data_IF_587868769247
#
_entry.id   IF_587868769247
#
_cell.length_a   1.000
_cell.length_b   1.000
_cell.length_c   1.000
_cell.angle_alpha   90.00
_cell.angle_beta   90.00
_cell.angle_gamma   90.00
#
_symmetry.space_group_name_H-M   'P 1'
#
loop_
_entity.id
_entity.type
_entity.pdbx_description
1 polymer ?
#
# COMPACT_ATOMS: atom_id res chain seq x y z
N UNK A 1 3.40 6.30 -16.96
CA UNK A 1 2.50 7.98 -16.43
C UNK A 1 1.21 7.50 -16.79
N UNK A 2 0.56 7.94 -15.80
CA UNK A 2 -1.04 7.54 -15.79
C UNK A 2 -1.42 8.61 -16.31
N UNK A 3 -2.85 8.60 -17.38
CA UNK A 3 -3.36 10.12 -17.83
C UNK A 3 -3.98 10.90 -16.61
N UNK A 4 -3.25 12.18 -16.64
CA UNK A 4 -3.89 13.42 -15.97
C UNK A 4 -5.73 13.56 -15.67
N UNK A 5 -6.32 12.57 -16.14
CA UNK A 5 -8.05 13.16 -16.34
C UNK A 5 -8.80 11.96 -15.87
N UNK A 6 -8.04 11.11 -14.76
CA UNK A 6 -8.96 10.20 -14.48
C UNK A 6 -8.95 10.52 -12.88
N UNK A 7 -10.17 11.42 -12.46
CA UNK A 7 -10.44 11.20 -11.03
C UNK A 7 -11.72 10.84 -10.94
N UNK A 8 -11.13 9.58 -9.95
CA UNK A 8 -12.01 7.97 -9.04
C UNK A 8 -13.28 9.53 -8.35
N UNK A 9 -14.52 9.38 -8.61
CA UNK A 9 -15.35 10.46 -7.28
C UNK A 9 -16.13 9.26 -7.22
N UNK A 10 -15.82 8.78 -5.81
CA UNK A 10 -16.76 8.26 -4.83
C UNK A 10 -18.20 9.06 -4.77
N UNK A 11 -19.26 8.36 -4.19
CA UNK A 11 -20.89 8.96 -4.94
C UNK A 11 -21.38 8.66 -3.35
N UNK A 12 -20.45 8.99 -2.18
CA UNK A 12 -20.80 8.97 -0.78
C UNK A 12 -20.45 9.75 -0.15
N UNK A 13 -21.17 9.90 0.91
CA UNK A 13 -20.62 11.55 2.03
C UNK A 13 -19.72 10.52 2.81
N UNK A 14 -19.91 9.33 2.94
CA UNK A 14 -18.90 8.61 3.77
C UNK A 14 -16.91 8.77 2.95
N UNK A 15 -17.49 9.27 1.71
CA UNK A 15 -15.53 9.61 1.19
C UNK A 15 -14.64 9.80 2.38
N UNK A 16 -14.77 11.09 2.96
CA UNK A 16 -14.04 12.05 3.44
C UNK A 16 -13.11 11.05 4.63
N UNK A 17 -13.72 10.15 5.53
CA UNK A 17 -13.53 9.33 6.93
C UNK A 17 -12.93 8.03 6.06
N UNK A 18 -13.82 7.71 5.13
CA UNK A 18 -13.02 6.07 4.34
C UNK A 18 -11.15 6.94 3.84
N UNK A 19 -11.21 8.28 3.25
CA UNK A 19 -9.82 8.68 2.80
C UNK A 19 -9.07 9.00 3.93
N UNK A 20 -9.86 9.58 4.71
CA UNK A 20 -8.94 9.44 5.92
C UNK A 20 -8.56 8.19 6.91
N UNK A 21 -8.80 7.81 6.65
CA UNK A 21 -8.56 5.91 7.28
C UNK A 21 -7.74 5.42 6.34
N UNK A 22 -7.81 5.60 4.76
CA UNK A 22 -6.81 5.01 4.23
C UNK A 22 -5.18 5.73 4.12
N UNK A 23 -5.43 7.22 4.35
CA UNK A 23 -4.37 7.56 4.78
C UNK A 23 -3.67 7.73 5.97
N UNK A 24 -4.25 7.09 7.06
CA UNK A 24 -3.65 6.60 8.36
C UNK A 24 -3.15 5.13 8.23
N UNK A 25 -3.96 4.33 7.44
CA UNK A 25 -3.37 2.61 7.55
C UNK A 25 -2.24 2.79 6.27
N UNK A 26 -2.27 3.36 5.20
CA UNK A 26 -1.09 3.87 4.37
C UNK A 26 0.32 4.49 5.12
N UNK A 27 0.12 5.38 6.24
CA UNK A 27 1.19 5.84 7.18
C UNK A 27 1.30 5.04 7.67
N UNK A 28 0.91 4.42 8.72
CA UNK A 28 1.19 3.32 9.28
C UNK A 28 2.21 1.95 8.61
N UNK A 29 1.82 1.75 7.10
CA UNK A 29 2.39 0.63 6.63
C UNK A 29 3.70 1.23 6.27
N UNK A 30 3.67 2.75 5.63
CA UNK A 30 5.24 3.71 5.59
C UNK A 30 5.92 3.57 6.22
N UNK A 31 5.68 3.40 8.16
CA UNK A 31 6.48 3.50 9.32
C UNK A 31 7.07 2.11 9.31
N UNK A 32 5.65 0.79 9.76
CA UNK A 32 5.74 -0.03 10.41
C UNK A 32 6.83 -1.46 9.51
N UNK A 33 6.50 -1.48 8.10
CA UNK A 33 7.10 -2.80 7.24
C UNK A 33 8.80 -1.76 7.17
N UNK A 34 9.12 -1.03 7.31
CA UNK A 34 10.74 -0.36 7.10
C UNK A 34 11.43 -0.80 8.49
N UNK A 35 10.86 -0.28 9.52
CA UNK A 35 10.68 -0.81 10.91
C UNK A 35 11.34 -2.17 11.21
N UNK A 36 10.09 -2.59 10.21
CA UNK A 36 10.11 -4.51 10.91
C UNK A 36 10.99 -5.26 10.28
N UNK A 37 11.43 -4.45 8.60
CA UNK A 37 12.19 -4.54 8.01
C UNK A 37 14.11 -4.32 8.29
N UNK A 38 13.95 -2.93 8.89
CA UNK A 38 15.11 -2.94 9.36
C UNK A 38 15.80 -3.97 10.89
N UNK A 39 15.10 -3.86 11.67
CA UNK A 39 15.13 -4.20 13.26
C UNK A 39 15.30 -5.80 13.52
N UNK A 40 14.68 -6.54 12.87
CA UNK A 40 14.86 -7.97 12.71
C UNK A 40 13.47 -8.67 13.68
N UNK A 41 12.49 -7.48 14.20
CA UNK A 41 11.62 -8.15 14.88
C UNK A 41 10.44 -9.36 14.50
N UNK A 42 10.81 -10.32 14.41
CA UNK A 42 10.19 -11.34 14.40
C UNK A 42 8.28 -11.27 15.04
N UNK A 43 7.98 -11.89 13.54
CA UNK A 43 6.49 -11.96 13.40
C UNK A 43 6.03 -12.52 14.60
N UNK A 44 5.27 -12.07 15.73
CA UNK A 44 4.69 -12.77 16.44
C UNK A 44 3.25 -12.52 16.20
N UNK A 45 2.36 -14.10 16.85
CA UNK A 45 0.88 -13.71 15.98
C UNK A 45 0.39 -12.73 16.22
N UNK A 46 0.05 -11.87 16.98
CA UNK A 46 0.09 -10.65 17.03
C UNK A 46 0.01 -9.80 15.45
N UNK A 47 1.54 -9.51 15.39
CA UNK A 47 1.38 -8.88 13.91
C UNK A 47 1.03 -9.53 12.98
N UNK A 48 1.17 -10.55 12.91
CA UNK A 48 0.44 -11.17 11.71
C UNK A 48 -0.91 -11.43 11.35
N UNK A 49 -1.95 -10.92 12.41
CA UNK A 49 -3.04 -10.72 12.87
C UNK A 49 -3.48 -9.78 12.10
N UNK A 50 -2.48 -8.29 12.62
CA UNK A 50 -2.94 -7.27 12.46
C UNK A 50 -2.64 -7.10 10.71
N UNK A 51 -1.68 -7.30 10.34
CA UNK A 51 -0.81 -7.01 9.06
C UNK A 51 -1.68 -8.10 8.16
N UNK A 52 -2.90 -8.98 8.49
CA UNK A 52 -3.75 -9.81 7.26
C UNK A 52 -4.98 -8.79 7.39
N UNK A 53 -5.70 -8.33 8.83
CA UNK A 53 -6.46 -7.24 8.69
C UNK A 53 -6.44 -6.28 8.11
N UNK A 54 -4.73 -5.52 7.90
CA UNK A 54 -4.63 -4.35 6.75
C UNK A 54 -4.87 -5.21 5.33
N UNK A 55 -4.26 -5.90 4.97
CA UNK A 55 -4.23 -6.62 3.54
C UNK A 55 -5.75 -6.96 3.23
N UNK A 56 -6.40 -7.47 4.15
CA UNK A 56 -7.82 -7.78 3.57
C UNK A 56 -8.80 -6.25 3.28
N UNK A 57 -8.18 -5.25 4.56
CA UNK A 57 -8.64 -3.86 4.23
C UNK A 57 -8.74 -3.37 3.16
N UNK A 58 -7.42 -3.46 2.30
CA UNK A 58 -7.36 -3.15 1.17
C UNK A 58 -7.38 -3.82 0.26
N UNK A 59 -7.67 -4.71 0.26
CA UNK A 59 -8.34 -6.15 -0.67
C UNK A 59 -9.52 -5.86 -1.12
N UNK A 60 -10.45 -5.26 -0.01
CA UNK A 60 -12.51 -5.01 -0.02
C UNK A 60 -12.27 -3.44 -0.83
N UNK A 61 -11.00 -2.63 -0.54
CA UNK A 61 -10.81 -1.10 -1.00
C UNK A 61 -10.57 -1.40 -2.49
N UNK A 62 -9.63 -2.20 -2.71
CA UNK A 62 -10.05 -2.81 -4.54
C UNK A 62 -11.22 -3.23 -5.27
N UNK A 63 -11.94 -3.70 -4.36
CA UNK A 63 -13.02 -4.78 -4.98
C UNK A 63 -13.92 -3.05 -4.97
N UNK A 64 -14.21 -2.21 -3.90
CA UNK A 64 -14.84 -1.01 -3.79
C UNK A 64 -14.61 -0.45 -5.25
N UNK A 65 -13.25 0.10 -5.13
CA UNK A 65 -12.62 0.71 -6.35
C UNK A 65 -13.08 0.31 -7.71
N UNK A 66 -13.63 -0.73 -7.82
CA UNK A 66 -14.23 -1.38 -9.27
C UNK A 66 -15.41 -1.12 -9.93
N UNK A 67 -16.47 -0.33 -8.30
CA UNK A 67 -17.49 0.18 -8.52
C UNK A 67 -17.53 1.76 -7.93
N UNK A 68 -16.96 2.03 -8.25
CA UNK A 68 -16.64 3.86 -8.05
C UNK A 68 -16.77 4.55 -9.43
N UNK A 69 -17.72 5.51 -9.76
CA UNK A 69 -17.53 5.90 -10.79
C UNK A 69 -16.33 7.07 -11.10
N UNK A 70 -16.11 7.15 -11.92
CA UNK A 70 -14.93 7.96 -12.72
C UNK A 70 -15.66 9.55 -13.42
N UNK A 71 -14.81 10.41 -13.35
CA UNK A 71 -14.59 11.57 -14.23
C UNK A 71 -13.57 11.59 -15.14
N UNK A 72 -14.22 11.47 -16.55
CA UNK A 72 -13.62 11.15 -18.00
C UNK A 72 -13.70 12.44 -18.67
N UNK A 73 -12.24 13.19 -19.07
CA UNK A 73 -12.86 14.52 -19.42
C UNK A 73 -13.98 15.43 -19.25
N UNK A 74 -14.14 15.81 -17.50
CA UNK A 74 -14.93 16.30 -17.31
C UNK A 74 -16.52 15.52 -17.06
N UNK A 75 -16.63 14.55 -17.99
CA UNK A 75 -18.17 13.74 -18.33
C UNK A 75 -17.74 12.76 -17.02
N UNK A 76 -19.15 13.19 -16.23
CA UNK A 76 -19.46 11.41 -15.56
C UNK A 76 -19.51 10.23 -16.10
N UNK A 77 -18.21 9.46 -16.43
CA UNK A 77 -19.17 7.99 -16.82
C UNK A 77 -19.06 6.87 -15.70
N UNK A 78 -20.06 6.67 -15.51
CA UNK A 78 -21.31 5.81 -14.27
C UNK A 78 -21.29 4.03 -15.37
N UNK A 79 -21.01 3.98 -16.38
CA UNK A 79 -20.92 2.64 -17.09
C UNK A 79 -19.90 1.90 -16.63
N UNK A 80 -20.91 0.74 -15.56
CA UNK A 80 -19.67 -0.30 -14.93
C UNK A 80 -18.71 -0.40 -16.14
N UNK A 81 -18.54 -1.23 -17.02
CA UNK A 81 -17.85 -1.77 -17.84
C UNK A 81 -16.57 -0.96 -18.43
N UNK A 82 -17.20 0.07 -18.25
CA UNK A 82 -15.91 1.27 -18.71
C UNK A 82 -14.71 1.94 -17.60
N UNK A 83 -15.34 2.23 -16.69
CA UNK A 83 -15.49 2.26 -15.52
C UNK A 83 -13.90 1.15 -15.05
N UNK A 84 -14.20 -0.14 -15.02
CA UNK A 84 -13.68 -1.64 -14.72
C UNK A 84 -12.36 -1.53 -15.61
N UNK A 85 -12.88 -1.68 -17.13
CA UNK A 85 -11.69 -1.78 -18.02
C UNK A 85 -10.66 -0.60 -18.34
N UNK A 86 -11.32 0.79 -17.49
CA UNK A 86 -10.10 1.80 -17.28
C UNK A 86 -9.44 1.64 -16.22
N UNK A 87 -10.39 1.01 -15.27
CA UNK A 87 -9.50 0.87 -13.76
C UNK A 87 -8.32 -0.11 -14.00
N UNK A 88 -8.79 -1.73 -14.74
CA UNK A 88 -7.87 -2.86 -14.88
C UNK A 88 -6.62 -2.43 -15.71
N UNK A 89 -6.88 -1.31 -16.58
CA UNK A 89 -5.46 -0.73 -17.51
C UNK A 89 -5.04 -0.01 -17.01
N UNK A 90 -5.13 0.72 -15.59
CA UNK A 90 -4.27 1.99 -15.29
C UNK A 90 -3.78 1.22 -13.96
N UNK A 91 -4.39 0.63 -12.95
CA UNK A 91 -4.29 0.76 -11.97
C UNK A 91 -4.41 -0.86 -10.72
N UNK A 92 -5.38 -1.49 -11.59
CA UNK A 92 -5.53 -2.73 -11.22
C UNK A 92 -4.34 -3.79 -10.49
N UNK A 93 -3.15 -3.30 -11.50
CA UNK A 93 -2.02 -4.01 -11.96
C UNK A 93 -1.04 -3.91 -10.41
N UNK A 94 -1.03 -2.53 -10.18
CA UNK A 94 -0.18 -2.38 -8.59
C UNK A 94 -0.87 -2.26 -7.84
N UNK A 95 -2.03 -2.27 -8.10
CA UNK A 95 -2.88 -2.41 -6.75
C UNK A 95 -3.33 -3.84 -5.83
N UNK A 96 -3.11 -5.03 -6.96
CA UNK A 96 -2.92 -6.20 -6.75
C UNK A 96 -1.25 -6.79 -6.84
N UNK A 97 -0.54 -6.09 -7.19
CA UNK A 97 0.72 -6.80 -6.60
C UNK A 97 1.11 -5.94 -5.17
N UNK A 98 0.46 -4.80 -4.83
CA UNK A 98 0.19 -4.04 -3.54
C UNK A 98 -0.21 -4.75 -2.62
N UNK A 99 -1.33 -5.59 -3.02
CA UNK A 99 -2.17 -6.23 -1.95
C UNK A 99 -1.64 -7.76 -1.91
N UNK A 100 -0.33 -8.31 -2.89
CA UNK A 100 -0.06 -9.57 -2.30
C UNK A 100 0.30 -10.16 -1.15
N UNK A 101 -0.75 -11.00 -0.30
CA UNK A 101 -0.29 -11.22 0.77
C UNK A 101 1.25 -12.02 1.19
N UNK A 102 2.07 -11.50 1.15
CA UNK A 102 3.79 -11.37 0.97
C UNK A 102 3.56 -12.61 2.42
N UNK A 103 3.23 -12.36 3.53
CA UNK A 103 3.40 -13.02 4.58
C UNK A 103 2.70 -14.65 4.61
N UNK A 104 1.48 -14.57 4.05
CA UNK A 104 0.82 -16.05 3.62
C UNK A 104 1.90 -16.85 3.00
N UNK A 105 2.43 -16.10 1.70
CA UNK A 105 3.62 -16.77 1.14
C UNK A 105 4.72 -17.11 2.13
N UNK A 106 5.61 -16.64 2.88
CA UNK A 106 6.12 -16.60 4.09
C UNK A 106 5.79 -18.06 4.30
N UNK A 107 4.71 -17.79 5.04
CA UNK A 107 4.77 -18.94 6.18
C UNK A 107 4.10 -20.18 5.80
N UNK A 108 3.57 -20.32 4.32
CA UNK A 108 3.12 -21.34 3.57
C UNK A 108 5.01 -22.00 3.06
N UNK A 109 5.62 -21.13 2.37
CA UNK A 109 7.36 -21.06 2.15
C UNK A 109 8.07 -22.07 2.71
N UNK A 110 8.41 -21.17 4.16
CA UNK A 110 9.07 -21.59 5.52
C UNK A 110 8.68 -22.65 6.38
N UNK A 111 7.17 -22.57 6.59
CA UNK A 111 6.50 -23.73 7.09
C UNK A 111 6.03 -25.39 5.96
N UNK A 112 6.07 -24.96 5.18
CA UNK A 112 5.80 -25.83 4.35
C UNK A 112 7.13 -26.69 3.61
N UNK A 113 8.34 -26.45 3.43
CA UNK A 113 9.77 -26.60 3.66
C UNK A 113 9.67 -27.52 4.73
N UNK A 114 10.21 -28.58 5.14
CA UNK A 114 10.03 -29.46 6.09
C UNK A 114 12.03 -29.87 5.93
N UNK A 115 12.40 -28.95 6.62
CA UNK A 115 13.95 -28.57 6.52
C UNK A 115 14.79 -30.48 6.96
N UNK A 116 14.95 -31.04 5.80
CA UNK A 116 15.73 -32.41 5.37
C UNK A 116 16.95 -31.86 5.54
N UNK A 117 17.05 -31.83 6.73
CA UNK A 117 18.67 -30.88 6.76
C UNK A 117 20.01 -31.80 6.56
N UNK A 118 20.15 -31.54 5.01
CA UNK A 118 21.68 -31.86 5.00
C UNK A 118 22.35 -30.91 4.34
N UNK A 119 22.79 -30.41 4.87
CA UNK A 119 24.32 -30.10 4.59
C UNK A 119 24.91 -28.86 3.62
N UNK A 120 23.94 -28.44 2.89
CA UNK A 120 24.44 -27.52 1.71
C UNK A 120 23.19 -25.93 1.53
N UNK A 121 22.37 -26.17 2.50
CA UNK A 121 21.01 -25.33 1.99
C UNK A 121 20.87 -24.63 3.12
N UNK A 122 21.55 -24.10 4.08
CA UNK A 122 21.32 -22.99 5.06
C UNK A 122 21.50 -21.66 4.47
N UNK A 123 22.65 -21.80 3.63
CA UNK A 123 22.98 -20.32 2.83
C UNK A 123 21.83 -20.14 1.92
N UNK A 124 21.05 -20.87 1.38
CA UNK A 124 20.18 -20.33 0.50
C UNK A 124 18.72 -20.20 1.21
N UNK A 125 18.57 -21.23 2.74
CA UNK A 125 17.63 -21.08 3.48
C UNK A 125 17.48 -19.15 3.46
N UNK A 126 18.64 -18.90 4.17
CA UNK A 126 18.84 -17.90 4.77
C UNK A 126 18.30 -16.91 3.88
N UNK A 127 18.70 -16.99 2.43
CA UNK A 127 19.13 -15.89 1.20
C UNK A 127 17.86 -15.91 0.83
N UNK A 128 16.62 -16.85 0.78
CA UNK A 128 15.21 -17.03 0.46
C UNK A 128 14.77 -16.58 1.48
N UNK A 129 14.88 -16.85 2.82
CA UNK A 129 14.25 -15.41 4.04
C UNK A 129 14.22 -14.40 3.82
N UNK A 130 15.68 -14.10 3.42
CA UNK A 130 15.93 -12.36 3.59
C UNK A 130 15.61 -11.97 2.12
N UNK A 131 15.24 -12.59 0.94
CA UNK A 131 14.40 -11.97 -0.22
C UNK A 131 12.72 -11.90 0.13
N UNK A 132 12.64 -12.97 1.00
CA UNK A 132 10.84 -13.09 1.38
C UNK A 132 10.63 -11.92 2.23
N UNK A 133 11.53 -11.43 3.26
CA UNK A 133 11.80 -10.52 3.82
C UNK A 133 11.69 -8.84 3.23
N UNK A 134 12.22 -8.83 1.85
CA UNK A 134 12.62 -7.75 0.76
C UNK A 134 11.34 -7.40 0.04
N UNK A 135 10.89 -8.73 -0.12
CA UNK A 135 8.90 -8.80 -0.65
C UNK A 135 8.01 -7.79 -0.07
N UNK A 136 8.25 -7.76 1.26
CA UNK A 136 7.39 -6.85 1.89
C UNK A 136 7.70 -5.53 1.81
N UNK A 137 8.55 -4.62 1.72
CA UNK A 137 8.78 -3.56 0.58
C UNK A 137 7.51 -2.79 -0.58
N UNK A 138 6.87 -4.24 -1.69
CA UNK A 138 6.29 -4.26 -2.21
C UNK A 138 4.90 -3.09 -2.02
N UNK A 139 4.88 -3.93 -0.72
CA UNK A 139 3.45 -2.97 0.15
C UNK A 139 3.46 -1.18 0.38
N UNK A 140 5.60 -1.07 -0.04
CA UNK A 140 5.19 0.48 -0.46
C UNK A 140 4.66 1.02 -1.67
N UNK A 141 4.60 -0.38 -2.33
CA UNK A 141 3.81 0.65 -3.63
C UNK A 141 2.09 1.48 -3.45
N UNK A 142 1.57 0.80 -2.38
CA UNK A 142 0.36 1.51 -1.67
C UNK A 142 0.24 2.98 -1.52
N UNK A 143 1.81 3.35 -1.43
CA UNK A 143 1.94 4.83 -1.10
C UNK A 143 1.71 5.69 -2.11
N UNK A 144 1.81 5.45 -3.37
CA UNK A 144 1.43 5.79 -4.93
C UNK A 144 0.19 6.58 -4.80
N UNK A 145 -0.71 5.48 -4.09
CA UNK A 145 -2.22 6.03 -3.63
C UNK A 145 -2.59 7.45 -2.66
N UNK A 146 -2.00 7.88 -1.91
CA UNK A 146 -1.53 9.08 -1.06
C UNK A 146 -1.45 10.03 -2.16
N UNK A 147 -0.73 10.36 -2.99
CA UNK A 147 -0.59 11.29 -3.82
C UNK A 147 -2.01 11.88 -4.68
N UNK A 148 -2.93 10.97 -5.08
CA UNK A 148 -4.18 10.93 -5.22
C UNK A 148 -4.95 11.61 -4.23
N UNK A 149 -5.16 10.93 -2.88
CA UNK A 149 -5.60 11.37 -1.75
C UNK A 149 -5.54 12.95 -1.44
N UNK A 150 -3.82 13.08 -1.09
CA UNK A 150 -3.69 14.70 -0.76
C UNK A 150 -3.83 15.73 -1.97
N UNK A 151 -4.09 15.27 -3.24
CA UNK A 151 -4.83 15.98 -4.00
C UNK A 151 -6.51 16.65 -4.07
N UNK A 152 -6.75 15.48 -3.59
CA UNK A 152 -8.49 15.57 -3.07
C UNK A 152 -8.74 16.57 -2.13
N UNK A 153 -7.69 16.22 -1.07
CA UNK A 153 -8.09 16.73 0.20
C UNK A 153 -7.14 18.66 -0.56
N UNK A 154 -6.29 18.57 -1.36
CA UNK A 154 -5.58 20.31 -1.85
C UNK A 154 -6.94 20.67 -2.68
N UNK A 155 -8.00 19.76 -3.37
CA UNK A 155 -9.03 20.75 -4.05
C UNK A 155 -10.17 20.90 -3.26
N UNK A 156 -10.17 20.56 -2.27
CA UNK A 156 -11.47 20.71 -1.13
C UNK A 156 -10.72 21.58 -0.35
N UNK A 157 -9.42 21.93 0.41
CA UNK A 157 -8.70 22.56 1.46
C UNK A 157 -8.20 24.16 1.12
N UNK A 158 -8.60 24.51 -0.77
CA UNK A 158 -8.20 25.62 -0.93
C UNK A 158 -7.09 26.90 -0.28
N UNK A 159 -8.33 27.51 0.76
CA UNK A 159 -8.19 28.11 1.67
C UNK A 159 -6.61 28.33 2.17
N UNK A 160 -6.56 26.88 2.55
CA UNK A 160 -5.01 26.26 3.55
C UNK A 160 -3.73 25.90 2.52
N UNK A 161 -4.15 25.96 1.20
CA UNK A 161 -3.71 25.52 0.01
C UNK A 161 -1.85 25.29 0.53
N UNK A 162 -1.44 26.12 1.35
CA UNK A 162 -0.34 26.62 1.45
C UNK A 162 0.03 25.51 2.81
N UNK A 163 -0.44 25.57 3.82
CA UNK A 163 -0.48 25.19 4.86
C UNK A 163 -0.56 23.22 4.76
N UNK A 164 -1.42 22.96 3.23
CA UNK A 164 -1.04 21.86 3.13
C UNK A 164 0.31 21.12 2.51
N UNK A 165 0.56 22.10 1.61
CA UNK A 165 2.06 22.23 1.18
C UNK A 165 2.93 21.53 1.93
N UNK A 166 3.38 22.51 2.99
CA UNK A 166 4.21 22.62 4.11
C UNK A 166 3.88 20.68 4.97
N UNK A 167 2.86 20.90 5.17
CA UNK A 167 2.22 19.67 6.27
C UNK A 167 3.01 18.27 5.01
N UNK A 168 2.27 18.23 3.67
CA UNK A 168 3.11 17.14 2.62
C UNK A 168 4.48 16.96 2.46
N UNK A 169 5.40 18.16 2.37
CA UNK A 169 6.61 17.93 2.42
C UNK A 169 6.89 17.38 3.93
N UNK A 170 6.36 17.57 4.97
CA UNK A 170 7.11 17.38 6.13
C UNK A 170 7.10 16.31 6.41
N UNK A 171 5.79 15.31 5.71
CA UNK A 171 5.64 13.92 6.26
C UNK A 171 6.45 13.83 5.53
N UNK A 172 6.72 13.53 4.04
CA UNK A 172 7.64 12.84 2.79
C UNK A 172 9.22 12.66 3.64
N UNK A 173 9.84 14.22 3.97
CA UNK A 173 10.79 13.89 4.27
C UNK A 173 10.44 13.25 6.09
N UNK A 174 9.68 13.39 6.64
CA UNK A 174 10.09 12.33 8.02
C UNK A 174 9.76 11.24 7.74
N UNK A 175 9.24 10.42 6.53
CA UNK A 175 8.90 9.02 6.04
C UNK A 175 10.61 8.66 5.45
N UNK A 176 11.05 10.00 4.48
CA UNK A 176 12.20 9.44 4.04
C UNK A 176 13.60 9.64 5.34
N UNK A 177 14.04 9.92 6.11
CA UNK A 177 14.50 9.86 7.30
C UNK A 177 14.27 8.91 7.78
N UNK A 178 12.69 8.29 8.36
CA UNK A 178 12.53 7.20 9.05
C UNK A 178 12.77 5.60 8.12
N UNK A 179 13.15 5.77 7.13
CA UNK A 179 13.26 4.66 5.90
C UNK A 179 14.69 4.78 5.46
N UNK A 180 15.56 6.28 5.89
CA UNK A 180 16.82 5.95 5.97
C UNK A 180 17.67 5.11 6.98
N UNK A 181 16.90 5.88 7.88
CA UNK A 181 17.25 5.12 9.48
C UNK A 181 17.47 3.93 9.85
N UNK A 182 15.83 2.85 9.27
CA UNK A 182 15.67 2.31 9.24
C UNK A 182 16.43 1.09 8.35
N UNK A 183 16.82 1.61 6.79
CA UNK A 183 17.87 1.04 6.08
C UNK A 183 19.35 1.07 6.84
N UNK A 184 19.78 1.85 7.43
CA UNK A 184 21.28 2.16 8.09
C UNK A 184 21.48 0.95 9.32
N UNK A 185 20.19 0.15 9.68
CA UNK A 185 20.23 -1.00 10.93
C UNK A 185 19.74 -2.21 10.00
N UNK A 186 19.48 -2.63 8.62
CA UNK A 186 19.35 -3.29 7.84
C UNK A 186 20.47 -4.50 7.76
#
# INVERSE_FOLDING_TARGET
FPPRSIIFVCVHDMDRTWDLIQAVLLLYVATVVPYRIGFERESSLGWFIVDLMIDMYFLVDIGLNFRTSIYKQGILVSSKKEVAFSYMKAWFAIDLVSAFPTDLVTMGLVGGFSFDASSSSDLQALRLFRMLRLLRLIKLLRLIRIGRLLKRFEDELLVLGGLMKVLKLAVLLFLVAHVECCFFFL
#
